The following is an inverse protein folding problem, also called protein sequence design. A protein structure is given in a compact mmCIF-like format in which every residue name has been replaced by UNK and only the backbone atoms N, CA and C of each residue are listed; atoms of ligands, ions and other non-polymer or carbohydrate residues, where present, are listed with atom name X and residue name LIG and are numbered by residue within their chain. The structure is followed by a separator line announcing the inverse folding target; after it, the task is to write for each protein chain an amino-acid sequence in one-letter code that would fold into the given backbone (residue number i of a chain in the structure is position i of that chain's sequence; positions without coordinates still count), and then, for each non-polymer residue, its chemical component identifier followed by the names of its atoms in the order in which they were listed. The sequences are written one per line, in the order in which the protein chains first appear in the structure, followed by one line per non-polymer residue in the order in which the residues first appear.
data_IF_055249735475
#
_entry.id   IF_055249735475
#
_cell.length_a   1.000
_cell.length_b   1.000
_cell.length_c   1.000
_cell.angle_alpha   90.00
_cell.angle_beta   90.00
_cell.angle_gamma   90.00
#
_symmetry.space_group_name_H-M   'P 1'
#
loop_
_entity.id
_entity.type
_entity.pdbx_description
1 polymer ?
#
# COMPACT_ATOMS: atom_id res chain seq x y z
N UNK A 1 9.03 15.58 -19.47
CA UNK A 1 8.70 15.00 -18.19
C UNK A 1 7.78 14.58 -17.89
N UNK A 2 8.12 12.71 -18.05
CA UNK A 2 7.65 11.55 -18.05
C UNK A 2 7.10 11.12 -16.47
N UNK A 3 5.22 10.85 -16.80
CA UNK A 3 5.35 10.69 -15.88
C UNK A 3 5.01 9.11 -15.96
N UNK A 4 5.03 7.68 -14.70
CA UNK A 4 5.00 6.47 -15.06
C UNK A 4 3.65 6.37 -14.11
N UNK A 5 2.42 5.72 -14.60
CA UNK A 5 1.42 5.26 -14.05
C UNK A 5 1.53 3.66 -13.52
N UNK A 6 1.53 3.45 -12.13
CA UNK A 6 1.09 2.11 -11.50
C UNK A 6 -0.26 2.04 -11.16
N UNK A 7 -1.08 1.06 -12.08
CA UNK A 7 -2.00 0.23 -11.80
C UNK A 7 -2.20 -0.27 -10.50
N UNK A 8 -2.99 0.02 -9.68
CA UNK A 8 -3.81 -0.29 -8.29
C UNK A 8 -5.05 -0.28 -8.49
N UNK A 9 -5.90 -1.22 -7.26
CA UNK A 9 -7.36 -1.68 -7.32
C UNK A 9 -7.38 -0.49 -6.11
N UNK A 10 -8.71 0.64 -6.75
CA UNK A 10 -9.05 1.15 -5.71
C UNK A 10 -10.12 0.34 -4.73
N UNK A 11 -10.53 0.32 -4.29
CA UNK A 11 -11.77 0.18 -3.21
C UNK A 11 -12.63 1.17 -2.58
N UNK A 12 -13.79 0.94 -3.30
CA UNK A 12 -14.92 1.72 -2.20
C UNK A 12 -15.40 1.06 -1.52
N UNK A 13 -15.80 1.79 -0.16
CA UNK A 13 -16.65 0.95 0.79
C UNK A 13 -18.44 1.41 -0.01
N UNK A 14 -18.97 0.61 0.09
CA UNK A 14 -20.42 0.26 0.15
C UNK A 14 -21.12 0.30 1.26
N UNK A 15 -21.28 1.28 2.36
CA UNK A 15 -21.88 0.89 4.00
C UNK A 15 -23.38 0.18 3.92
N UNK A 16 -23.82 -0.42 2.73
CA UNK A 16 -24.97 -1.22 2.59
C UNK A 16 -24.96 -2.34 2.41
N UNK A 17 -23.77 -3.05 1.83
CA UNK A 17 -23.54 -4.64 1.84
C UNK A 17 -21.82 -4.80 1.82
N UNK A 18 -21.43 -5.46 2.92
CA UNK A 18 -20.42 -6.06 2.90
C UNK A 18 -19.74 -6.63 1.97
N UNK A 19 -19.51 -6.00 0.39
CA UNK A 19 -18.98 -6.40 -0.77
C UNK A 19 -17.71 -5.15 -1.17
N UNK A 20 -16.73 -5.60 -1.53
CA UNK A 20 -15.61 -4.41 -1.95
C UNK A 20 -15.46 -4.83 -4.02
N UNK A 21 -16.22 -3.33 -4.24
CA UNK A 21 -15.83 -3.34 -5.27
C UNK A 21 -14.53 -2.85 -6.09
N UNK A 22 -13.83 -3.39 -6.32
CA UNK A 22 -12.57 -2.62 -6.94
C UNK A 22 -12.89 -2.07 -8.34
N UNK A 23 -11.90 -0.43 -8.48
CA UNK A 23 -12.44 -0.03 -9.63
C UNK A 23 -10.22 0.10 -10.16
N UNK A 24 -9.92 0.11 -11.24
CA UNK A 24 -8.96 -0.09 -11.14
C UNK A 24 -8.75 1.78 -11.70
N UNK A 25 -7.51 1.65 -10.47
CA UNK A 25 -7.00 3.34 -10.73
C UNK A 25 -5.42 3.87 -11.15
N UNK A 26 -5.35 4.66 -11.78
CA UNK A 26 -3.73 4.98 -11.61
C UNK A 26 -3.25 6.01 -11.28
N UNK A 27 -1.92 5.50 -10.13
CA UNK A 27 -1.31 6.38 -9.84
C UNK A 27 -0.16 7.26 -10.15
N UNK A 28 -0.06 8.27 -10.45
CA UNK A 28 1.17 8.96 -10.84
C UNK A 28 2.15 8.91 -10.14
N UNK A 29 3.75 8.80 -10.10
CA UNK A 29 4.64 8.84 -9.38
C UNK A 29 5.55 10.00 -10.25
N UNK A 30 6.05 10.81 -9.50
CA UNK A 30 6.71 11.79 -9.69
C UNK A 30 8.31 10.96 -10.13
N UNK A 31 8.76 11.20 -10.98
CA UNK A 31 10.42 10.72 -12.21
C UNK A 31 11.05 10.55 -11.22
N UNK A 32 11.55 10.89 -9.97
CA UNK A 32 12.77 11.07 -9.58
C UNK A 32 12.35 10.10 -8.24
N UNK A 33 11.11 9.95 -7.85
CA UNK A 33 10.58 8.89 -7.08
C UNK A 33 10.92 7.42 -7.74
N UNK A 34 9.86 7.31 -9.19
CA UNK A 34 10.01 6.21 -9.74
C UNK A 34 11.46 5.40 -10.47
N UNK A 35 12.81 6.44 -10.27
CA UNK A 35 13.83 6.38 -10.47
C UNK A 35 14.32 5.58 -9.24
N UNK A 36 14.40 6.30 -8.34
CA UNK A 36 14.82 5.49 -6.95
C UNK A 36 13.82 4.26 -6.58
N UNK A 37 13.09 3.72 -7.10
CA UNK A 37 12.19 3.10 -7.04
C UNK A 37 12.69 1.47 -7.63
N UNK A 38 12.66 2.09 -8.76
CA UNK A 38 13.29 1.33 -10.01
C UNK A 38 14.93 0.28 -9.45
N UNK A 39 16.00 1.33 -8.77
CA UNK A 39 16.65 0.93 -8.68
C UNK A 39 16.36 -0.19 -7.37
N UNK A 40 15.70 0.16 -6.36
CA UNK A 40 15.21 -0.90 -5.47
C UNK A 40 15.02 -2.14 -5.62
N UNK A 41 13.86 -1.72 -6.82
CA UNK A 41 12.92 -2.89 -7.03
C UNK A 41 14.05 -4.17 -8.04
N UNK A 42 15.19 -3.69 -8.59
CA UNK A 42 16.68 -4.19 -8.73
C UNK A 42 17.32 -4.69 -8.16
N UNK A 43 18.06 -4.41 -6.61
CA UNK A 43 18.37 -4.48 -5.53
C UNK A 43 17.98 -5.28 -4.89
N UNK A 44 16.38 -5.83 -5.14
CA UNK A 44 15.54 -6.54 -4.05
C UNK A 44 15.42 -7.57 -5.49
N UNK A 45 15.89 -7.85 -6.13
CA UNK A 45 15.53 -8.76 -7.56
C UNK A 45 13.95 -9.09 -7.34
N UNK A 46 13.19 -7.70 -7.69
CA UNK A 46 12.10 -7.89 -7.83
C UNK A 46 11.73 -8.01 -9.60
N UNK A 47 10.94 -8.97 -9.74
CA UNK A 47 10.99 -8.68 -11.44
C UNK A 47 10.72 -8.07 -12.14
N UNK A 48 9.58 -6.61 -11.02
CA UNK A 48 9.23 -5.28 -11.76
C UNK A 48 8.82 -4.45 -10.80
N UNK A 49 8.90 -3.21 -10.83
CA UNK A 49 8.71 -2.21 -9.75
C UNK A 49 7.35 -2.18 -9.28
N UNK A 50 5.95 -2.56 -9.83
CA UNK A 50 4.77 -2.93 -9.47
C UNK A 50 5.28 -4.03 -8.64
N UNK A 51 5.76 -5.01 -8.36
CA UNK A 51 5.90 -5.94 -7.60
C UNK A 51 7.00 -5.87 -6.59
N UNK A 52 7.61 -4.81 -6.96
CA UNK A 52 7.91 -4.51 -5.67
C UNK A 52 7.49 -3.77 -4.71
N UNK A 53 6.75 -2.20 -5.13
CA UNK A 53 5.86 -1.87 -4.67
C UNK A 53 4.49 -2.15 -4.24
N UNK A 54 3.93 -3.37 -4.22
CA UNK A 54 3.07 -4.43 -3.67
C UNK A 54 3.82 -4.78 -2.43
N UNK A 55 4.95 -5.32 -2.83
CA UNK A 55 5.54 -5.86 -0.97
C UNK A 55 5.92 -4.76 -0.35
N UNK A 56 6.23 -3.44 -0.49
CA UNK A 56 6.40 -2.43 0.68
C UNK A 56 4.87 -2.24 0.64
N UNK A 57 3.82 -1.56 0.18
CA UNK A 57 2.83 -1.67 0.73
C UNK A 57 1.82 -2.36 1.46
N UNK A 58 2.43 -3.84 1.27
CA UNK A 58 2.02 -4.94 1.66
C UNK A 58 2.47 -4.82 3.25
N UNK A 59 3.69 -4.37 3.58
CA UNK A 59 4.83 -4.50 4.53
C UNK A 59 4.15 -2.90 5.65
N UNK A 60 3.84 -2.50 4.72
CA UNK A 60 3.36 -1.16 5.20
C UNK A 60 2.40 -1.33 6.17
N UNK A 61 0.96 -1.95 5.79
CA UNK A 61 0.03 -2.31 6.24
C UNK A 61 -0.07 -2.95 7.52
N UNK A 62 1.09 -4.08 7.14
CA UNK A 62 1.25 -5.54 8.57
C UNK A 62 1.38 -4.33 9.51
N UNK A 63 2.20 -3.91 9.41
CA UNK A 63 3.31 -2.79 10.40
C UNK A 63 1.52 -2.10 10.71
N UNK A 64 1.32 -1.09 10.32
CA UNK A 64 0.29 -0.05 11.08
C UNK A 64 -1.16 -0.63 11.14
N UNK A 65 -1.16 -2.04 10.37
CA UNK A 65 -2.60 -3.01 11.57
C UNK A 65 -1.82 -3.85 13.08
N UNK A 66 -0.73 -3.97 12.90
CA UNK A 66 0.16 -4.64 14.16
C UNK A 66 -0.14 -3.23 15.16
N UNK A 67 0.23 -1.90 15.14
CA UNK A 67 0.18 -0.68 15.46
C UNK A 67 -1.36 -0.54 16.21
N UNK A 68 -1.93 -0.25 15.30
CA UNK A 68 -3.42 -0.14 15.76
C UNK A 68 -4.32 -0.90 16.80
N UNK A 69 -3.42 -2.92 16.40
CA UNK A 69 -4.45 -3.36 17.29
C UNK A 69 -3.39 -3.09 18.86
N UNK A 70 -2.58 -3.07 18.55
CA UNK A 70 -1.34 -2.91 19.75
C UNK A 70 -1.79 -1.83 20.86
N UNK A 71 -2.49 -0.71 20.10
CA UNK A 71 -3.03 0.83 20.72
C UNK A 71 -4.07 0.06 21.63
N UNK A 72 -5.05 -0.17 20.56
CA UNK A 72 -6.33 -0.97 21.26
C UNK A 72 -6.02 -1.72 22.18
N UNK A 73 -5.48 -2.31 22.68
CA UNK A 73 -5.47 -3.48 23.48
C UNK A 73 -4.66 -3.24 25.10
N UNK A 74 -4.11 -1.78 24.55
CA UNK A 74 -3.49 -1.44 25.53
C UNK A 74 -4.09 0.08 26.15
N UNK A 75 -4.85 0.27 25.66
CA UNK A 75 -6.16 1.44 25.79
C UNK A 75 -7.51 0.87 26.20
N UNK A 76 -7.52 -0.99 26.23
CA UNK A 76 -8.63 -1.60 26.83
C UNK A 76 -8.31 -1.99 28.31
N UNK A 77 -6.94 -2.07 28.49
CA UNK A 77 -6.20 -2.43 29.31
C UNK A 77 -5.79 -1.84 30.12
N UNK A 78 -6.09 -0.43 30.26
CA UNK A 78 -6.14 0.68 31.13
C UNK A 78 -7.58 1.10 31.60
N UNK A 79 -8.65 0.65 30.91
CA UNK A 79 -9.98 1.32 31.06
C UNK A 79 -10.71 0.20 32.36
N UNK A 80 -9.99 -1.02 32.46
CA UNK A 80 -10.22 -2.04 33.53
C UNK A 80 -9.74 -2.55 35.18
#
# INVERSE_FOLDING_TARGET
MEIRFLKIAQVELDEAVDYYRTKPASLSIPVELAARVAFLAQLHRKTSVEEWLMHIIQERVEIEEAAYVGVNHDLAAKVG
#
